data_IF_203242866807
#
_entry.id   IF_203242866807
#
_cell.length_a   1.000
_cell.length_b   1.000
_cell.length_c   1.000
_cell.angle_alpha   90.00
_cell.angle_beta   90.00
_cell.angle_gamma   90.00
#
_symmetry.space_group_name_H-M   'P 1'
#
loop_
_entity.id
_entity.type
_entity.pdbx_description
1 polymer ?
#
# COMPACT_ATOMS: atom_id res chain seq x y z
N UNK A 1 17.23 -53.56 3.21
CA UNK A 1 16.04 -53.02 3.50
C UNK A 1 15.72 -51.56 3.02
N UNK A 2 15.18 -51.58 1.48
CA UNK A 2 14.85 -50.01 1.42
C UNK A 2 13.67 -49.47 1.80
N UNK A 3 14.04 -48.34 2.33
CA UNK A 3 12.85 -47.56 3.05
C UNK A 3 12.29 -46.88 1.81
N UNK A 4 11.35 -46.99 1.59
CA UNK A 4 10.14 -46.40 1.10
C UNK A 4 10.32 -45.14 1.39
N UNK A 5 10.01 -43.77 0.45
CA UNK A 5 9.76 -42.41 0.82
C UNK A 5 8.81 -42.49 0.92
N UNK A 6 7.85 -41.70 2.05
CA UNK A 6 6.44 -41.87 3.29
C UNK A 6 6.58 -40.53 2.09
N UNK A 7 5.11 -40.66 1.39
CA UNK A 7 4.02 -39.50 0.63
C UNK A 7 4.00 -38.77 2.13
N UNK A 8 4.73 -37.92 2.06
CA UNK A 8 4.37 -36.77 2.89
C UNK A 8 2.79 -35.85 2.52
N UNK A 9 1.96 -36.21 2.11
CA UNK A 9 1.10 -34.61 1.79
C UNK A 9 1.30 -33.56 2.16
N UNK A 10 2.12 -32.83 2.52
CA UNK A 10 2.72 -31.47 2.84
C UNK A 10 1.55 -30.80 1.90
N UNK A 11 0.60 -30.24 3.33
CA UNK A 11 -0.20 -28.82 2.80
C UNK A 11 0.62 -27.97 3.22
N UNK A 12 1.28 -27.66 2.25
CA UNK A 12 2.46 -26.45 1.94
C UNK A 12 1.78 -25.09 2.65
N UNK A 13 1.76 -24.72 3.78
CA UNK A 13 1.15 -23.70 4.72
C UNK A 13 0.87 -22.61 3.54
N UNK A 14 -0.20 -22.11 2.77
CA UNK A 14 0.39 -20.84 1.98
C UNK A 14 0.17 -19.84 2.83
N UNK A 15 1.44 -18.84 2.50
CA UNK A 15 1.63 -17.66 3.24
C UNK A 15 0.13 -16.94 2.95
N UNK A 16 0.05 -16.25 4.21
CA UNK A 16 -1.52 -15.26 3.94
C UNK A 16 -0.89 -13.98 4.16
N UNK A 17 -1.67 -12.73 3.23
CA UNK A 17 -1.80 -11.78 3.43
C UNK A 17 -2.83 -11.12 3.69
N UNK A 18 -2.82 -10.22 5.29
CA UNK A 18 -4.26 -10.04 5.20
C UNK A 18 -4.69 -8.54 4.60
N UNK A 19 -6.02 -8.10 4.26
CA UNK A 19 -6.47 -7.28 3.69
C UNK A 19 -7.33 -6.14 4.15
N UNK A 20 -7.46 -5.18 4.25
CA UNK A 20 -8.54 -4.34 5.00
C UNK A 20 -9.09 -3.42 3.79
N UNK A 21 -10.53 -3.82 3.62
CA UNK A 21 -11.25 -3.44 2.94
C UNK A 21 -12.46 -1.84 2.93
N UNK A 22 -12.21 -0.80 2.05
CA UNK A 22 -13.28 0.29 2.41
C UNK A 22 -14.31 0.09 0.81
N UNK A 23 -14.96 0.14 1.66
CA UNK A 23 -16.19 0.53 0.25
C UNK A 23 -17.01 1.50 0.45
N UNK A 24 -17.01 2.46 -0.71
CA UNK A 24 -17.34 3.38 -0.90
C UNK A 24 -19.11 3.66 -1.21
N UNK A 25 -19.75 4.89 -1.14
CA UNK A 25 -21.21 5.15 -1.60
C UNK A 25 -22.03 4.81 -2.91
N UNK A 26 -20.26 4.58 -3.89
CA UNK A 26 -20.35 4.34 -5.06
C UNK A 26 -20.00 2.67 -5.03
N UNK A 27 -19.88 1.89 -4.52
CA UNK A 27 -19.67 0.52 -4.83
C UNK A 27 -18.01 0.32 -4.91
N UNK A 28 -17.17 1.55 -5.15
CA UNK A 28 -15.71 1.14 -5.61
C UNK A 28 -15.01 0.98 -4.59
N UNK A 29 -14.12 -0.20 -4.24
CA UNK A 29 -13.20 -0.53 -3.29
C UNK A 29 -12.20 -0.33 -3.26
N UNK A 30 -11.30 -0.03 -1.43
CA UNK A 30 -9.93 0.14 -2.02
C UNK A 30 -9.54 -1.10 -0.72
N UNK A 31 -8.32 -1.88 -1.10
CA UNK A 31 -7.52 -2.69 -0.68
C UNK A 31 -6.30 -1.85 0.39
N UNK A 32 -6.48 -2.10 1.66
CA UNK A 32 -4.73 -1.90 2.18
C UNK A 32 -4.61 -3.02 3.04
N UNK A 33 -3.30 -3.23 2.81
CA UNK A 33 -3.08 -4.00 4.39
C UNK A 33 -1.81 -2.76 5.29
N UNK A 34 -1.88 -3.32 6.64
CA UNK A 34 -1.26 -2.32 7.67
C UNK A 34 -0.38 -3.11 8.42
N UNK A 35 0.27 -4.82 7.80
CA UNK A 35 1.52 -4.77 8.13
C UNK A 35 2.37 -5.70 7.07
N UNK A 36 2.94 -5.11 6.29
CA UNK A 36 3.71 -3.81 6.01
C UNK A 36 2.51 -2.95 5.89
N UNK A 37 2.67 -1.35 6.00
CA UNK A 37 1.97 -0.67 5.25
C UNK A 37 2.60 -0.49 3.43
N UNK A 38 1.62 -0.79 2.94
CA UNK A 38 2.24 -0.26 1.69
C UNK A 38 1.36 -0.76 -0.06
N UNK A 39 0.46 -2.06 0.73
CA UNK A 39 -0.85 -2.61 -0.77
C UNK A 39 -1.22 -1.54 -0.69
N UNK A 40 -1.54 -0.92 -1.96
CA UNK A 40 -3.13 -0.54 -2.03
C UNK A 40 -3.92 -0.96 -3.52
N UNK A 41 -4.60 -1.51 -3.79
CA UNK A 41 -5.42 -2.07 -5.20
C UNK A 41 -6.33 -1.28 -4.80
N UNK A 42 -7.24 -1.31 -5.66
CA UNK A 42 -8.16 -0.63 -6.25
C UNK A 42 -9.26 -0.90 -6.94
N UNK A 43 -10.24 -0.99 -7.13
CA UNK A 43 -11.26 -1.21 -8.37
C UNK A 43 -13.27 -0.56 -8.11
N UNK A 44 -13.74 -0.52 -9.04
CA UNK A 44 -14.92 -0.02 -8.99
C UNK A 44 -15.98 -0.95 -8.29
N UNK A 45 -15.59 -2.05 -7.99
CA UNK A 45 -16.53 -3.31 -7.21
C UNK A 45 -15.29 -4.01 -6.38
N UNK A 46 -16.04 -4.30 -5.53
CA UNK A 46 -15.38 -5.75 -4.98
C UNK A 46 -14.33 -6.68 -5.67
N UNK A 47 -15.09 -7.10 -6.29
CA UNK A 47 -14.67 -8.58 -7.60
C UNK A 47 -13.33 -7.71 -8.26
N UNK A 48 -12.92 -6.29 -8.47
CA UNK A 48 -12.46 -5.71 -9.57
C UNK A 48 -10.74 -5.43 -8.72
N UNK A 49 -11.16 -4.97 -7.35
CA UNK A 49 -9.94 -4.90 -6.19
C UNK A 49 -9.86 -5.96 -5.85
N UNK A 50 -9.89 -7.12 -5.83
CA UNK A 50 -9.51 -8.33 -5.26
C UNK A 50 -8.97 -8.28 -6.56
N UNK A 51 -9.08 -8.57 -7.55
CA UNK A 51 -8.82 -9.02 -9.30
C UNK A 51 -7.06 -8.18 -9.46
N UNK A 52 -7.16 -7.02 -8.39
CA UNK A 52 -5.91 -5.98 -8.58
C UNK A 52 -5.05 -6.17 -7.68
N UNK A 53 -5.42 -7.12 -6.79
CA UNK A 53 -4.84 -6.78 -5.34
C UNK A 53 -3.14 -7.92 -5.33
N UNK A 54 -3.63 -9.33 -6.09
CA UNK A 54 -2.40 -10.18 -6.44
C UNK A 54 -1.14 -9.25 -7.12
N UNK A 55 -1.54 -8.05 -8.12
CA UNK A 55 -0.35 -7.41 -8.98
C UNK A 55 0.30 -6.66 -7.96
N UNK A 56 -0.66 -5.90 -7.06
CA UNK A 56 -0.06 -4.87 -5.99
C UNK A 56 0.93 -5.67 -4.86
N UNK A 57 0.61 -7.57 -4.49
CA UNK A 57 1.31 -7.83 -3.55
C UNK A 57 2.66 -7.77 -3.99
N UNK A 58 2.19 -8.62 -5.34
CA UNK A 58 3.94 -8.96 -5.66
C UNK A 58 4.73 -7.60 -5.73
N UNK A 59 3.97 -6.43 -6.38
CA UNK A 59 4.88 -4.72 -6.05
C UNK A 59 5.27 -4.59 -4.74
N UNK A 60 4.39 -4.96 -3.96
CA UNK A 60 4.87 -5.27 -2.20
C UNK A 60 5.94 -5.97 -1.78
N UNK A 61 5.94 -6.88 -1.93
CA UNK A 61 6.86 -7.83 -1.88
C UNK A 61 8.32 -7.21 -2.57
N UNK A 62 8.64 -6.64 -4.01
CA UNK A 62 9.39 -6.52 -4.92
C UNK A 62 9.75 -5.42 -3.99
N UNK A 63 9.30 -4.47 -3.58
CA UNK A 63 9.94 -2.98 -2.37
C UNK A 63 10.34 -3.68 -0.98
N UNK A 64 9.86 -4.39 -0.35
CA UNK A 64 10.26 -5.42 0.31
C UNK A 64 11.82 -6.46 0.00
N UNK A 65 11.54 -7.10 -0.89
CA UNK A 65 12.93 -7.85 -1.06
C UNK A 65 14.04 -6.51 -1.43
N UNK A 66 13.85 -5.61 -2.75
CA UNK A 66 14.80 -4.83 -3.10
C UNK A 66 15.25 -3.69 -1.62
N UNK A 67 15.03 -3.70 -0.75
CA UNK A 67 15.68 -2.94 0.66
C UNK A 67 15.89 -3.76 1.61
N UNK A 68 15.68 -5.12 1.64
CA UNK A 68 15.97 -5.74 2.47
C UNK A 68 15.02 -5.87 3.79
N UNK A 69 13.83 -5.65 3.72
CA UNK A 69 12.71 -5.27 4.48
C UNK A 69 11.27 -6.21 4.28
N UNK A 70 12.32 -7.68 3.79
CA UNK A 70 11.01 -8.76 3.75
C UNK A 70 10.46 -9.34 5.37
N UNK A 71 11.57 -9.16 6.25
CA UNK A 71 11.06 -9.30 7.88
C UNK A 71 9.80 -8.53 8.79
N UNK A 72 9.37 -7.67 7.11
CA UNK A 72 8.05 -7.08 7.71
C UNK A 72 6.86 -7.47 7.64
N UNK A 73 7.13 -9.03 6.73
CA UNK A 73 6.08 -9.29 6.56
C UNK A 73 5.90 -10.57 7.78
N UNK A 74 4.66 -10.89 7.87
CA UNK A 74 3.91 -11.87 8.91
C UNK A 74 4.31 -12.98 8.14
N UNK A 75 4.27 -13.08 7.15
CA UNK A 75 4.46 -14.60 6.22
C UNK A 75 5.25 -14.04 5.25
N UNK A 76 6.28 -14.68 4.68
CA UNK A 76 7.20 -14.69 3.76
C UNK A 76 6.59 -15.46 2.59
N UNK A 77 6.78 -15.18 1.57
CA UNK A 77 6.75 -16.11 0.23
C UNK A 77 7.27 -15.97 -0.70
N UNK A 78 7.33 -16.91 -2.15
CA UNK A 78 8.75 -16.83 -2.98
C UNK A 78 8.43 -15.52 -3.82
N UNK A 79 8.74 -15.72 -4.89
CA UNK A 79 9.53 -14.75 -6.20
C UNK A 79 8.65 -15.33 -6.94
N UNK A 80 7.37 -15.02 -7.42
CA UNK A 80 6.10 -15.43 -8.31
C UNK A 80 5.20 -16.53 -7.71
N UNK A 81 5.30 -16.10 -6.46
CA UNK A 81 3.92 -16.92 -5.63
C UNK A 81 3.40 -15.55 -5.11
N UNK A 82 1.89 -15.90 -5.33
CA UNK A 82 0.92 -15.17 -4.73
C UNK A 82 0.52 -15.99 -3.48
N UNK A 83 0.26 -14.88 -2.41
CA UNK A 83 0.25 -15.38 -0.96
C UNK A 83 -0.83 -15.35 -1.24
N UNK A 84 -2.00 -16.10 -0.31
CA UNK A 84 -3.35 -16.08 0.11
C UNK A 84 -3.63 -14.85 0.68
N UNK A 85 -4.63 -13.96 -0.30
CA UNK A 85 -5.07 -12.64 0.55
C UNK A 85 -6.50 -12.95 0.94
N UNK A 86 -6.41 -12.36 2.21
CA UNK A 86 -7.89 -12.17 3.43
C UNK A 86 -7.61 -11.39 3.51
N UNK A 87 -9.23 -11.07 3.16
CA UNK A 87 -9.79 -9.62 3.67
C UNK A 87 -10.64 -10.11 5.00
N UNK A 88 -9.67 -9.44 6.52
CA UNK A 88 -10.02 -9.89 7.84
C UNK A 88 -11.09 -8.27 8.03
N UNK A 89 -11.13 -7.40 7.57
CA UNK A 89 -11.94 -6.28 7.71
C UNK A 89 -12.40 -4.91 6.72
N UNK A 90 -13.78 -5.09 6.64
CA UNK A 90 -14.52 -4.39 5.73
C UNK A 90 -15.45 -3.04 6.51
N UNK A 91 -15.05 -2.20 5.73
CA UNK A 91 -15.75 -0.73 6.38
C UNK A 91 -16.78 -0.41 5.07
N UNK A 92 -17.92 0.52 5.40
CA UNK A 92 -18.57 0.91 4.60
C UNK A 92 -18.97 2.44 4.86
N UNK A 93 -18.12 3.04 3.87
CA UNK A 93 -17.97 4.79 3.83
C UNK A 93 -19.58 4.83 3.34
N UNK A 94 -20.00 6.11 3.66
CA UNK A 94 -20.99 7.06 3.07
C UNK A 94 -20.71 7.61 2.04
N UNK A 95 -19.80 7.90 2.12
CA UNK A 95 -19.17 8.74 0.84
C UNK A 95 -18.29 8.20 -0.15
N UNK A 96 -18.49 8.68 -1.79
CA UNK A 96 -17.81 8.06 -2.54
C UNK A 96 -15.93 7.76 -1.94
N UNK A 97 -15.72 6.41 -2.36
CA UNK A 97 -13.99 6.62 -2.33
C UNK A 97 -13.39 7.06 -3.22
N UNK A 98 -12.80 7.83 -3.21
CA UNK A 98 -12.25 8.81 -4.23
C UNK A 98 -10.60 9.24 -3.83
N UNK A 99 -9.93 9.92 -4.50
CA UNK A 99 -8.33 10.34 -4.91
C UNK A 99 -8.32 11.34 -3.63
N UNK A 100 -7.63 10.74 -2.48
CA UNK A 100 -7.29 11.66 -1.24
C UNK A 100 -8.21 11.19 -0.38
N UNK A 101 -9.17 10.62 -0.48
CA UNK A 101 -10.36 10.89 0.54
C UNK A 101 -11.12 9.10 0.90
N UNK A 102 -10.09 9.02 1.90
CA UNK A 102 -10.13 7.60 3.08
C UNK A 102 -10.76 8.15 3.95
N UNK A 103 -12.39 7.89 4.18
CA UNK A 103 -12.95 7.96 5.22
C UNK A 103 -13.64 6.45 6.24
N UNK A 104 -12.61 5.67 6.15
CA UNK A 104 -12.56 4.02 6.83
C UNK A 104 -11.80 4.64 7.89
N UNK A 105 -12.45 3.96 9.03
CA UNK A 105 -11.42 4.02 10.23
C UNK A 105 -11.87 2.54 10.53
N UNK A 106 -10.85 1.81 10.73
CA UNK A 106 -10.48 0.24 10.82
C UNK A 106 -9.98 0.23 12.33
N UNK A 107 -10.47 -0.76 12.47
CA UNK A 107 -10.04 -1.52 14.19
C UNK A 107 -8.73 -1.55 14.36
N UNK A 108 -7.72 -1.98 13.47
CA UNK A 108 -6.70 -1.62 13.26
C UNK A 108 -6.18 0.15 13.73
N UNK A 109 -6.46 1.29 13.27
CA UNK A 109 -6.39 2.12 13.10
C UNK A 109 -6.89 2.82 14.62
N UNK A 110 -7.85 1.79 15.65
CA UNK A 110 -7.24 1.85 17.06
C UNK A 110 -6.73 1.76 17.91
N UNK A 111 -5.81 1.12 17.70
CA UNK A 111 -4.50 0.50 18.13
C UNK A 111 -3.53 1.52 17.67
N UNK A 112 -2.84 1.91 18.80
CA UNK A 112 -1.35 2.78 18.85
C UNK A 112 -0.52 1.80 18.50
N UNK A 113 0.33 2.71 16.95
CA UNK A 113 1.46 2.39 17.22
C UNK A 113 2.50 1.89 18.41
N UNK A 114 3.28 0.18 18.12
CA UNK A 114 4.48 0.45 19.31
C UNK A 114 5.30 0.73 18.79
N UNK A 115 6.29 1.16 19.68
CA UNK A 115 7.57 1.60 19.05
C UNK A 115 8.81 1.07 18.64
N UNK A 116 8.48 -0.49 18.77
CA UNK A 116 9.52 -1.44 17.47
C UNK A 116 8.57 -1.50 16.24
N UNK A 117 7.94 -1.09 15.99
CA UNK A 117 6.92 -1.01 14.44
C UNK A 117 7.99 0.14 14.02
N UNK A 118 7.84 1.62 14.41
CA UNK A 118 8.44 2.44 14.12
C UNK A 118 9.65 2.71 12.99
N UNK A 119 10.46 1.91 13.34
CA UNK A 119 11.72 1.58 12.59
C UNK A 119 11.62 0.88 10.88
N UNK A 120 10.36 -0.22 11.23
CA UNK A 120 10.26 -0.87 10.31
C UNK A 120 9.67 0.05 8.92
N UNK A 121 8.22 1.18 9.66
CA UNK A 121 7.46 2.28 8.92
C UNK A 121 8.63 2.89 8.65
N UNK A 122 9.37 2.97 8.90
CA UNK A 122 10.35 4.31 8.52
C UNK A 122 11.09 4.10 7.49
N UNK A 123 11.71 2.50 7.53
CA UNK A 123 12.32 2.07 6.20
C UNK A 123 11.31 1.92 5.53
N UNK A 124 10.05 1.18 5.45
CA UNK A 124 9.22 1.62 4.29
C UNK A 124 9.29 2.70 3.57
N UNK A 125 8.69 3.74 4.56
CA UNK A 125 8.44 5.21 3.63
C UNK A 125 10.00 5.74 3.17
N UNK A 126 11.29 5.26 3.50
CA UNK A 126 11.99 5.55 2.91
C UNK A 126 12.36 5.11 1.47
N UNK A 127 12.18 3.57 1.40
CA UNK A 127 11.68 3.03 0.02
C UNK A 127 11.41 3.26 -1.08
N UNK A 128 9.56 3.87 -0.37
CA UNK A 128 8.98 4.29 -0.97
C UNK A 128 9.63 5.86 -1.76
N UNK A 129 10.10 6.62 -0.98
CA UNK A 129 10.42 7.95 -1.23
C UNK A 129 12.08 7.55 -1.94
N UNK A 130 12.94 6.66 -2.10
CA UNK A 130 13.77 6.33 -2.94
C UNK A 130 13.18 5.98 -4.23
N UNK A 131 12.08 4.94 -4.35
CA UNK A 131 11.54 4.47 -5.72
C UNK A 131 10.73 5.53 -6.37
N UNK A 132 9.82 6.70 -5.57
CA UNK A 132 9.26 7.54 -6.41
C UNK A 132 10.28 8.74 -6.33
N UNK A 133 11.55 9.09 -6.04
CA UNK A 133 12.91 9.93 -6.92
C UNK A 133 13.68 9.12 -8.17
N UNK A 134 13.58 8.15 -8.02
CA UNK A 134 14.31 7.15 -8.98
C UNK A 134 13.09 7.35 -10.59
N UNK A 135 11.58 7.04 -9.82
CA UNK A 135 10.46 7.63 -11.41
C UNK A 135 10.85 9.07 -11.42
N UNK A 136 11.01 10.14 -10.50
CA UNK A 136 10.41 11.39 -11.07
C UNK A 136 11.45 11.87 -11.93
N UNK A 137 13.06 11.57 -11.72
CA UNK A 137 13.80 12.04 -12.42
C UNK A 137 14.22 11.29 -14.37
N UNK A 138 13.30 10.10 -14.34
CA UNK A 138 12.94 9.72 -15.55
C UNK A 138 11.62 10.21 -16.21
N UNK A 139 11.05 11.27 -15.58
CA UNK A 139 9.56 11.66 -16.46
C UNK A 139 9.94 12.64 -17.31
N UNK A 140 10.06 12.45 -18.47
CA UNK A 140 9.59 14.31 -18.89
C UNK A 140 9.00 15.08 -19.11
N UNK A 141 9.65 16.65 -19.10
CA UNK A 141 8.72 17.74 -18.74
C UNK A 141 7.24 17.43 -19.30
N UNK A 142 7.30 17.28 -20.28
CA UNK A 142 5.64 17.22 -21.01
C UNK A 142 5.29 15.78 -20.50
N UNK A 143 5.60 15.32 -20.14
CA UNK A 143 4.59 14.15 -19.17
C UNK A 143 3.77 14.50 -17.95
N UNK A 144 4.92 15.76 -17.37
CA UNK A 144 3.87 15.87 -16.24
C UNK A 144 2.24 16.70 -16.36
N UNK A 145 2.11 16.79 -17.73
CA UNK A 145 0.27 17.24 -18.02
C UNK A 145 -0.17 15.49 -18.59
N UNK A 146 0.27 14.61 -18.50
CA UNK A 146 -0.21 13.85 -18.55
C UNK A 146 -1.56 13.18 -17.66
N UNK A 147 -2.73 12.83 -17.76
CA UNK A 147 -3.56 12.30 -16.77
C UNK A 147 -4.13 10.65 -17.63
N UNK A 148 -4.41 9.84 -16.68
CA UNK A 148 -4.78 8.31 -17.09
C UNK A 148 -6.22 8.46 -17.52
N UNK A 149 -7.18 9.22 -16.80
CA UNK A 149 -8.48 9.69 -17.29
C UNK A 149 -9.22 10.72 -16.89
N UNK A 150 -10.02 11.61 -18.07
CA UNK A 150 -10.20 12.45 -17.32
C UNK A 150 -10.47 13.43 -16.16
N UNK A 151 -10.69 12.36 -15.13
CA UNK A 151 -11.60 12.98 -13.74
C UNK A 151 -10.08 12.70 -13.00
N UNK A 152 -8.80 12.10 -13.11
CA UNK A 152 -8.09 11.56 -12.47
C UNK A 152 -6.69 13.02 -12.55
N UNK A 153 -5.91 13.20 -11.17
CA UNK A 153 -5.10 14.08 -11.32
C UNK A 153 -3.68 13.98 -11.99
N UNK A 154 -3.07 14.51 -12.98
CA UNK A 154 -2.31 14.69 -13.92
C UNK A 154 -0.87 13.94 -13.18
N UNK A 155 -0.21 13.57 -13.75
CA UNK A 155 1.20 13.35 -12.80
C UNK A 155 1.77 14.37 -12.06
N UNK A 156 1.66 15.80 -12.70
CA UNK A 156 2.66 16.88 -11.91
C UNK A 156 1.22 17.11 -10.65
N UNK A 157 -0.14 17.09 -10.94
CA UNK A 157 -0.54 17.02 -9.72
C UNK A 157 -0.21 16.18 -8.70
N UNK A 158 -0.17 14.92 -9.19
CA UNK A 158 0.22 13.59 -8.45
C UNK A 158 0.94 14.22 -7.06
N UNK A 159 2.06 14.31 -7.88
CA UNK A 159 3.77 14.31 -7.45
C UNK A 159 3.91 15.63 -5.89
N UNK A 160 2.91 16.98 -6.31
CA UNK A 160 2.62 18.18 -5.39
C UNK A 160 1.67 17.45 -4.74
N UNK A 161 0.14 17.04 -4.94
CA UNK A 161 -0.37 16.33 -3.62
C UNK A 161 0.96 15.76 -2.72
N UNK A 162 1.53 14.39 -3.41
CA UNK A 162 1.99 13.76 -2.13
C UNK A 162 3.35 14.61 -1.74
N UNK A 163 4.05 15.35 -2.33
CA UNK A 163 4.57 16.77 -1.49
C UNK A 163 3.84 17.45 -0.50
N UNK A 164 2.57 17.67 -0.87
CA UNK A 164 2.03 18.69 0.34
C UNK A 164 1.62 17.46 0.86
N UNK A 165 1.17 16.17 1.40
CA UNK A 165 0.90 15.37 2.13
C UNK A 165 1.81 14.80 3.10
N UNK A 166 3.51 15.07 2.74
CA UNK A 166 4.26 14.71 3.41
C UNK A 166 4.80 16.23 4.10
N UNK A 167 4.79 17.57 3.85
CA UNK A 167 4.71 18.58 4.39
C UNK A 167 3.78 18.50 5.32
N UNK A 168 2.64 18.24 5.33
CA UNK A 168 0.93 18.80 5.90
C UNK A 168 1.46 17.72 7.39
N UNK A 169 1.99 15.97 7.32
CA UNK A 169 2.09 15.91 8.26
C UNK A 169 3.82 15.94 8.84
N UNK A 170 4.48 16.32 8.45
CA UNK A 170 6.13 17.32 9.20
C UNK A 170 5.14 18.66 9.89
N UNK A 171 4.32 19.46 9.71
CA UNK A 171 4.09 20.10 10.54
C UNK A 171 3.35 20.23 11.56
N UNK A 172 2.88 18.81 11.96
CA UNK A 172 2.93 18.17 13.09
C UNK A 172 3.48 17.63 13.81
N UNK A 173 4.57 17.42 13.47
CA UNK A 173 5.77 17.04 14.58
C UNK A 173 6.81 18.29 14.79
N UNK A 174 6.13 19.13 14.18
CA UNK A 174 7.33 20.46 14.73
C UNK A 174 7.06 21.53 14.25
N UNK A 175 6.75 22.13 15.55
CA UNK A 175 5.62 23.59 15.94
C UNK A 175 6.23 24.82 14.96
N UNK A 176 7.86 24.37 14.55
CA UNK A 176 8.94 25.42 13.81
C UNK A 176 8.86 25.16 12.47
N UNK A 177 8.07 24.73 11.67
CA UNK A 177 8.98 24.59 10.51
C UNK A 177 8.16 26.30 9.87
N UNK A 178 9.45 26.29 8.72
CA UNK A 178 8.99 27.58 7.68
C UNK A 178 7.47 27.29 6.92
N UNK A 179 6.98 28.51 7.54
CA UNK A 179 5.33 28.01 6.66
C UNK A 179 5.54 28.79 4.76
N UNK A 180 5.91 27.50 4.44
CA UNK A 180 5.97 27.84 2.74
C UNK A 180 4.95 27.98 1.93
N UNK A 181 4.43 28.85 1.67
CA UNK A 181 3.60 29.82 0.53
C UNK A 181 2.41 28.64 0.54
N UNK A 182 1.07 29.48 0.40
CA UNK A 182 -0.46 28.62 0.59
C UNK A 182 0.02 28.53 -1.12
N UNK A 183 -0.49 27.53 -1.76
CA UNK A 183 -0.70 27.43 -3.41
C UNK A 183 -2.33 27.98 -3.20
#
# INVERSE_FOLDING_TARGET
MRREPETGTGVWDMATLELYMEIGGDGGCHLFTFDPPGLLAWGPSREDALAAAPAEAAKLRRLLAGNGLLGLLREVWDEGETPELKVVETVTGRHRVGHGGTRATFARDLVPVREDEIPGFLEVLAALRTTLWSLKDRIPPEAYSFRSLPHRMTIGEQLRHIAGCDRWYLTRFWDDLPRLPRS
#
